data_IF_231599398556
#
_entry.id   IF_231599398556
#
_cell.length_a   1.000
_cell.length_b   1.000
_cell.length_c   1.000
_cell.angle_alpha   90.00
_cell.angle_beta   90.00
_cell.angle_gamma   90.00
#
_symmetry.space_group_name_H-M   'P 1'
#
loop_
_entity.id
_entity.type
_entity.pdbx_description
1 polymer ?
#
# COMPACT_ATOMS: atom_id res chain seq x y z
N UNK A 1 -7.02 -27.09 -0.61
CA UNK A 1 -7.23 -25.54 -0.39
C UNK A 1 -6.85 -25.19 0.98
N UNK A 2 -6.04 -24.11 1.28
CA UNK A 2 -6.24 -24.17 2.67
C UNK A 2 -6.58 -22.02 2.88
N UNK A 3 -7.70 -22.00 3.23
CA UNK A 3 -8.04 -20.41 3.66
C UNK A 3 -7.38 -20.56 4.98
N UNK A 4 -7.02 -19.08 5.07
CA UNK A 4 -6.43 -18.33 5.46
C UNK A 4 -7.21 -17.43 6.34
N UNK A 5 -7.52 -16.96 7.68
CA UNK A 5 -7.68 -15.99 7.82
C UNK A 5 -6.42 -14.93 8.82
N UNK A 6 -6.73 -13.39 8.23
CA UNK A 6 -5.86 -12.53 8.13
C UNK A 6 -6.51 -11.47 9.58
N UNK A 7 -5.47 -11.16 10.58
CA UNK A 7 -5.88 -9.80 11.43
C UNK A 7 -6.08 -8.93 10.41
N UNK A 8 -6.61 -7.84 11.10
CA UNK A 8 -6.87 -6.43 10.40
C UNK A 8 -5.47 -5.88 10.00
N UNK A 9 -4.83 -5.46 9.45
CA UNK A 9 -3.67 -4.93 8.92
C UNK A 9 -4.26 -3.38 8.88
N UNK A 10 -2.82 -3.06 9.64
CA UNK A 10 -2.96 -1.37 8.95
C UNK A 10 -1.63 -1.02 8.04
N UNK A 11 -2.21 -0.20 7.19
CA UNK A 11 -1.49 0.23 5.83
C UNK A 11 -1.72 1.78 5.89
N UNK A 12 -0.23 2.50 5.17
CA UNK A 12 -0.53 3.69 4.26
C UNK A 12 -0.75 3.58 2.89
N UNK A 13 -0.97 4.11 2.52
CA UNK A 13 -1.85 3.81 0.85
C UNK A 13 -1.60 5.44 0.11
N UNK A 14 -1.19 4.91 -1.39
CA UNK A 14 -1.60 5.84 -1.79
C UNK A 14 -2.29 5.22 -3.31
N UNK A 15 -3.32 6.40 -3.49
CA UNK A 15 -4.57 5.76 -4.59
C UNK A 15 -4.36 6.79 -5.86
N UNK A 16 -3.98 5.08 -6.64
CA UNK A 16 -3.46 5.08 -8.38
C UNK A 16 -4.49 6.32 -9.39
N UNK A 17 -3.83 7.07 -9.67
CA UNK A 17 -4.78 7.91 -11.00
C UNK A 17 -5.01 7.45 -11.82
N UNK A 18 -6.37 6.76 -12.59
CA UNK A 18 -6.74 6.16 -13.73
C UNK A 18 -7.28 4.67 -12.89
N UNK A 19 -7.57 4.18 -12.12
CA UNK A 19 -7.70 2.75 -11.22
C UNK A 19 -6.54 1.69 -11.20
N UNK A 20 -5.89 0.88 -11.70
CA UNK A 20 -5.81 -0.60 -11.54
C UNK A 20 -4.30 0.03 -12.87
N UNK A 21 -4.60 0.60 -13.73
CA UNK A 21 -3.65 1.64 -15.21
C UNK A 21 -2.47 2.30 -14.42
N UNK A 22 -3.03 2.64 -13.28
CA UNK A 22 -1.76 3.68 -12.68
C UNK A 22 -1.55 3.30 -11.55
N UNK A 23 -1.11 1.95 -11.40
CA UNK A 23 -0.77 1.01 -10.32
C UNK A 23 0.44 1.46 -10.22
N UNK A 24 1.33 1.15 -10.83
CA UNK A 24 2.50 1.23 -11.10
C UNK A 24 3.14 2.67 -10.67
N UNK A 25 2.58 3.59 -11.01
CA UNK A 25 3.16 5.17 -10.75
C UNK A 25 2.39 5.57 -9.17
N UNK A 26 1.98 4.82 -8.57
CA UNK A 26 0.85 4.48 -7.02
C UNK A 26 2.04 4.02 -6.34
N UNK A 27 2.91 2.57 -6.82
CA UNK A 27 3.83 1.83 -5.78
C UNK A 27 5.24 2.43 -6.34
N UNK A 28 5.61 3.39 -7.50
CA UNK A 28 6.74 4.37 -7.47
C UNK A 28 6.73 5.24 -6.25
N UNK A 29 5.80 6.18 -6.32
CA UNK A 29 5.75 7.14 -5.27
C UNK A 29 5.47 6.37 -3.71
N UNK A 30 4.80 5.47 -2.83
CA UNK A 30 4.88 5.02 -2.00
C UNK A 30 6.15 4.39 -1.69
N UNK A 31 6.94 3.56 -2.78
CA UNK A 31 8.13 3.43 -2.52
C UNK A 31 9.15 4.50 -2.09
N UNK A 32 8.88 5.52 -3.00
CA UNK A 32 10.07 6.80 -2.82
C UNK A 32 9.99 7.72 -1.54
N UNK A 33 8.62 7.58 -0.97
CA UNK A 33 8.20 7.98 0.81
C UNK A 33 8.85 7.01 2.30
N UNK A 34 9.16 5.42 1.88
CA UNK A 34 9.65 5.13 2.51
C UNK A 34 11.49 4.79 3.04
N UNK A 35 11.71 4.87 4.24
CA UNK A 35 13.28 4.91 4.01
C UNK A 35 13.67 3.85 3.78
N UNK A 36 12.99 1.90 3.80
CA UNK A 36 13.53 1.03 3.50
C UNK A 36 12.26 0.58 2.31
N UNK A 37 12.41 -0.82 2.05
CA UNK A 37 11.12 -1.61 1.29
C UNK A 37 11.63 -3.02 2.24
N UNK A 38 12.77 -3.27 2.35
CA UNK A 38 13.42 -4.22 2.69
C UNK A 38 12.30 -4.95 4.58
N UNK A 39 11.91 -6.33 3.63
CA UNK A 39 10.61 -6.64 4.72
C UNK A 39 9.47 -6.17 4.78
N UNK A 40 9.19 -5.27 4.39
CA UNK A 40 7.87 -4.49 4.19
C UNK A 40 6.86 -5.71 3.01
N UNK A 41 5.27 -5.73 3.74
CA UNK A 41 4.18 -6.17 3.11
C UNK A 41 3.90 -5.10 2.15
N UNK A 42 3.66 -5.01 0.94
CA UNK A 42 2.91 -4.35 0.14
C UNK A 42 1.88 -5.00 -0.14
N UNK A 43 0.68 -4.43 -0.66
CA UNK A 43 -0.76 -4.89 -1.16
C UNK A 43 -1.45 -3.72 -2.07
N UNK A 44 -1.95 -4.42 -3.40
CA UNK A 44 -2.80 -3.65 -3.83
C UNK A 44 -4.07 -3.53 -3.66
N UNK A 45 -4.76 -2.99 -3.36
CA UNK A 45 -6.34 -2.97 -2.86
C UNK A 45 -7.19 -2.29 -4.53
N UNK A 46 -8.40 -2.99 -4.81
CA UNK A 46 -9.51 -2.45 -5.81
C UNK A 46 -10.59 -2.22 -4.98
N UNK A 47 -11.03 -1.04 -5.07
CA UNK A 47 -12.66 -1.07 -4.02
C UNK A 47 -13.28 -0.05 -5.21
N UNK A 48 -14.54 -0.44 -5.79
CA UNK A 48 -14.97 0.48 -6.44
C UNK A 48 -14.53 1.49 -7.06
N UNK A 49 -14.10 1.13 -8.42
CA UNK A 49 -12.80 1.75 -9.37
C UNK A 49 -11.42 2.14 -8.80
N UNK A 50 -11.70 2.58 -7.31
CA UNK A 50 -10.56 2.87 -6.56
C UNK A 50 -9.17 2.27 -6.36
N UNK A 51 -7.65 2.34 -7.27
CA UNK A 51 -6.98 1.43 -6.96
C UNK A 51 -5.83 1.90 -5.51
N UNK A 52 -5.82 1.20 -5.08
CA UNK A 52 -5.13 1.69 -4.01
C UNK A 52 -3.55 1.23 -3.90
N UNK A 53 -2.36 1.64 -3.90
CA UNK A 53 -0.81 0.76 -3.39
C UNK A 53 -1.09 1.36 -2.34
N UNK A 54 -0.64 0.17 -1.43
CA UNK A 54 -0.29 -0.13 0.11
C UNK A 54 0.50 -0.74 0.90
N UNK A 55 1.17 -0.39 1.77
CA UNK A 55 2.17 -1.22 2.65
C UNK A 55 1.74 -1.30 3.93
N UNK A 56 2.41 -2.42 4.54
CA UNK A 56 1.72 -2.49 6.02
C UNK A 56 2.25 -1.72 6.99
N UNK A 57 2.08 -0.82 7.94
CA UNK A 57 2.64 0.16 9.02
C UNK A 57 3.92 -1.36 9.61
N UNK A 58 5.06 -0.65 9.84
CA UNK A 58 5.85 -0.66 10.70
C UNK A 58 5.87 0.04 12.19
N UNK A 59 6.82 -0.09 13.05
CA UNK A 59 6.89 0.63 14.21
C UNK A 59 7.70 1.77 14.12
N UNK A 60 7.14 2.94 13.84
CA UNK A 60 8.10 4.32 13.31
C UNK A 60 7.76 5.02 12.53
N UNK A 61 6.90 4.45 11.65
CA UNK A 61 6.01 4.98 10.74
C UNK A 61 5.26 5.90 10.54
N UNK A 62 5.48 6.66 10.05
CA UNK A 62 4.37 8.02 9.97
C UNK A 62 3.45 8.26 8.81
N UNK A 63 2.13 8.04 9.32
CA UNK A 63 0.82 8.04 8.13
C UNK A 63 0.97 9.23 7.31
N UNK A 64 1.30 10.33 8.38
CA UNK A 64 2.06 11.36 7.44
C UNK A 64 2.73 11.87 6.34
N UNK A 65 3.73 10.95 6.40
CA UNK A 65 4.49 10.85 5.42
C UNK A 65 3.89 10.86 4.13
N UNK A 66 3.11 9.93 3.70
CA UNK A 66 2.23 9.35 2.43
C UNK A 66 1.43 10.62 1.91
N UNK A 67 0.91 11.53 2.24
CA UNK A 67 0.36 12.69 1.77
C UNK A 67 0.67 13.49 0.11
#
# INVERSE_FOLDING_TARGET
MTEIQLEDISVMCVVAKGGPSGARAAFDELESKLPSLRGRKFYGTYHEGEYRACVAMNEGDSPHAIN
#
